data_IF_125712511026
#
_entry.id   IF_125712511026
#
_cell.length_a   1.000
_cell.length_b   1.000
_cell.length_c   1.000
_cell.angle_alpha   90.00
_cell.angle_beta   90.00
_cell.angle_gamma   90.00
#
_symmetry.space_group_name_H-M   'P 1'
#
loop_
_entity.id
_entity.type
_entity.pdbx_description
1 polymer ?
#
# COMPACT_ATOMS: atom_id res chain seq x y z
N UNK A 1 9.48 31.00 10.28
CA UNK A 1 8.78 30.07 10.83
C UNK A 1 9.16 29.34 11.13
N UNK A 2 8.50 28.09 12.39
CA UNK A 2 9.50 27.88 13.59
C UNK A 2 8.60 26.14 12.89
N UNK A 3 9.40 25.20 12.55
CA UNK A 3 9.25 23.98 12.67
C UNK A 3 9.63 22.82 13.20
N UNK A 4 9.41 21.88 13.42
CA UNK A 4 9.63 20.36 14.47
C UNK A 4 10.09 19.75 13.35
N UNK A 5 11.53 18.49 13.30
CA UNK A 5 11.21 17.84 12.51
C UNK A 5 10.43 17.25 11.66
N UNK A 6 11.14 16.53 10.64
CA UNK A 6 10.18 15.59 9.78
C UNK A 6 8.75 16.31 9.16
N UNK A 7 8.64 17.75 9.19
CA UNK A 7 7.89 18.38 8.30
C UNK A 7 8.27 18.37 6.46
N UNK A 8 6.76 18.63 6.46
CA UNK A 8 7.59 18.54 4.18
C UNK A 8 6.35 19.89 4.04
N UNK A 9 6.91 20.94 3.26
CA UNK A 9 5.92 21.69 3.15
C UNK A 9 6.05 22.44 1.66
N UNK A 10 4.78 22.45 0.55
CA UNK A 10 4.45 22.85 -0.18
C UNK A 10 3.81 24.04 -0.56
N UNK A 11 3.87 24.27 -1.88
CA UNK A 11 3.45 25.36 -2.09
C UNK A 11 3.54 26.93 -1.19
N UNK A 12 2.39 27.91 -0.96
CA UNK A 12 2.64 29.26 -0.99
C UNK A 12 2.40 29.07 0.76
N UNK A 13 3.02 28.98 1.80
CA UNK A 13 2.66 28.72 3.26
C UNK A 13 3.35 29.61 3.88
N UNK A 14 2.64 30.32 4.99
CA UNK A 14 2.54 31.55 5.93
C UNK A 14 4.28 31.43 6.34
N UNK A 15 5.09 32.46 6.21
CA UNK A 15 6.15 32.25 6.68
C UNK A 15 6.53 32.57 8.47
N UNK A 16 5.30 32.83 8.86
CA UNK A 16 5.05 33.08 10.59
C UNK A 16 5.02 31.71 11.08
N UNK A 17 4.47 30.68 10.22
CA UNK A 17 3.79 29.61 10.46
C UNK A 17 4.70 29.07 11.90
N UNK A 18 3.83 28.38 13.12
CA UNK A 18 4.69 27.57 13.92
C UNK A 18 4.57 26.30 13.59
N UNK A 19 4.68 25.33 13.53
CA UNK A 19 4.61 23.66 13.68
C UNK A 19 5.37 22.90 14.27
N UNK A 20 4.86 21.40 14.96
CA UNK A 20 5.72 20.77 15.73
C UNK A 20 5.95 20.11 14.91
N UNK A 21 6.34 18.98 15.13
CA UNK A 21 7.49 17.20 13.57
C UNK A 21 5.93 16.74 13.46
N UNK A 22 6.55 16.18 11.86
CA UNK A 22 5.98 15.62 11.43
C UNK A 22 4.87 15.69 10.63
N UNK A 23 4.58 17.17 10.40
CA UNK A 23 3.30 17.79 9.87
C UNK A 23 3.56 17.53 8.21
N UNK A 24 2.63 17.31 7.50
CA UNK A 24 2.19 17.84 5.55
C UNK A 24 1.68 19.58 6.20
N UNK A 25 2.34 20.43 5.05
CA UNK A 25 1.82 21.62 5.34
C UNK A 25 1.41 21.90 3.70
N UNK A 26 0.27 21.99 3.20
CA UNK A 26 0.00 22.23 1.77
C UNK A 26 -0.75 23.49 1.66
N UNK A 27 0.47 24.85 1.50
CA UNK A 27 -0.53 26.28 0.92
C UNK A 27 -1.22 25.95 -0.42
N UNK A 28 -1.39 27.18 -0.93
CA UNK A 28 -1.53 27.86 -2.00
C UNK A 28 -0.76 26.95 -3.02
N UNK A 29 -0.73 26.31 -3.88
CA UNK A 29 -0.15 26.21 -5.39
C UNK A 29 -0.05 26.94 -6.52
N UNK A 30 -1.20 27.78 -6.33
CA UNK A 30 -1.47 28.96 -7.55
C UNK A 30 -1.42 30.08 -6.83
N UNK A 31 -1.98 31.05 -8.30
CA UNK A 31 -1.90 32.18 -7.85
C UNK A 31 -3.15 33.10 -7.13
N UNK A 32 -4.09 32.67 -7.20
CA UNK A 32 -5.33 32.96 -6.45
C UNK A 32 -5.85 32.37 -4.98
N UNK A 33 -4.59 31.48 -4.52
CA UNK A 33 -4.71 30.83 -3.01
C UNK A 33 -5.58 29.54 -3.35
N UNK A 34 -4.87 29.05 -4.27
CA UNK A 34 -6.10 27.46 -4.23
C UNK A 34 -5.40 26.21 -4.25
N UNK A 35 -5.63 25.57 -3.56
CA UNK A 35 -4.27 24.17 -3.42
C UNK A 35 -5.00 23.10 -4.13
N UNK A 36 -4.33 23.14 -5.91
CA UNK A 36 -4.84 22.18 -6.40
C UNK A 36 -3.94 20.79 -6.45
N UNK A 37 -4.94 19.66 -6.27
CA UNK A 37 -4.75 18.33 -6.32
C UNK A 37 -5.49 17.39 -7.12
N UNK A 38 -4.78 17.30 -8.57
CA UNK A 38 -5.09 16.65 -9.48
C UNK A 38 -4.74 15.26 -9.77
N UNK A 39 -4.01 14.60 -8.81
CA UNK A 39 -3.23 13.09 -9.33
C UNK A 39 -3.66 12.63 -8.01
N UNK A 40 -3.64 11.41 -7.60
CA UNK A 40 -4.09 10.25 -6.71
C UNK A 40 -3.00 10.67 -5.98
N UNK A 41 -3.09 10.98 -4.69
CA UNK A 41 -1.85 10.99 -3.69
C UNK A 41 -2.59 10.11 -2.62
N UNK A 42 -1.85 9.75 -1.30
CA UNK A 42 -1.33 9.19 -0.24
C UNK A 42 -0.07 11.02 0.22
N UNK A 43 -0.83 11.08 2.06
CA UNK A 43 -0.30 12.47 2.26
C UNK A 43 -0.39 12.36 3.94
N UNK A 44 0.83 12.36 4.64
CA UNK A 44 0.81 12.19 5.60
C UNK A 44 2.60 11.57 6.29
N UNK A 45 3.04 11.46 7.28
CA UNK A 45 4.25 10.30 8.24
C UNK A 45 4.10 9.52 7.53
N UNK A 46 4.89 8.63 6.51
CA UNK A 46 5.11 6.94 6.58
C UNK A 46 4.06 6.97 4.87
N UNK A 47 3.42 7.85 4.50
CA UNK A 47 2.80 7.61 3.43
C UNK A 47 3.07 7.10 2.57
N UNK A 48 2.15 5.82 2.01
CA UNK A 48 2.43 4.70 0.91
C UNK A 48 1.45 4.99 -0.48
N UNK A 49 2.14 5.15 -1.28
CA UNK A 49 1.20 5.47 -2.90
C UNK A 49 1.48 4.65 -3.55
N UNK A 50 0.11 4.01 -4.31
CA UNK A 50 0.38 2.90 -5.19
C UNK A 50 0.85 3.08 -6.75
N UNK A 51 1.09 2.92 -7.68
CA UNK A 51 1.50 2.48 -8.65
C UNK A 51 0.80 4.38 -9.45
N UNK A 52 1.75 5.05 -10.09
CA UNK A 52 0.89 6.37 -10.78
C UNK A 52 0.19 7.15 -9.71
N UNK A 53 0.56 7.31 -7.89
CA UNK A 53 -0.35 8.39 -7.44
C UNK A 53 1.53 8.41 -6.65
N UNK A 54 0.71 9.44 -6.03
CA UNK A 54 1.81 10.54 -5.11
C UNK A 54 1.96 10.25 -3.60
N UNK A 55 3.00 9.83 -2.82
CA UNK A 55 3.01 9.93 -1.44
C UNK A 55 3.72 11.01 -0.92
N UNK A 56 3.13 11.80 0.04
CA UNK A 56 3.72 12.87 0.43
C UNK A 56 3.87 12.93 1.98
N UNK A 57 5.03 13.32 2.73
CA UNK A 57 5.29 13.07 3.90
C UNK A 57 7.13 12.70 4.39
N UNK A 58 7.25 12.83 5.25
CA UNK A 58 8.38 12.31 5.98
C UNK A 58 8.04 10.71 6.26
N UNK A 59 9.74 10.36 5.26
CA UNK A 59 9.22 8.68 4.99
C UNK A 59 8.12 8.29 4.21
N UNK A 60 7.85 8.73 3.18
CA UNK A 60 6.68 8.58 2.26
C UNK A 60 7.55 7.48 1.33
N UNK A 61 6.63 7.02 0.70
CA UNK A 61 7.23 6.03 -0.55
C UNK A 61 6.06 6.10 -1.84
N UNK A 62 6.56 6.54 -2.84
CA UNK A 62 5.43 6.26 -3.87
C UNK A 62 6.09 5.22 -4.57
N UNK A 63 5.03 4.43 -5.34
CA UNK A 63 5.41 3.18 -6.14
C UNK A 63 5.73 2.12 -5.65
N UNK A 64 5.62 2.19 -4.00
CA UNK A 64 6.26 1.07 -2.84
C UNK A 64 4.61 0.63 -2.31
N UNK A 65 3.69 1.10 -2.54
CA UNK A 65 2.63 -0.20 -2.01
C UNK A 65 2.39 -0.82 -3.36
N UNK A 66 2.91 -2.22 -3.01
CA UNK A 66 2.60 -3.38 -3.32
C UNK A 66 0.99 -3.82 -3.31
N UNK A 67 0.26 -3.71 -4.05
CA UNK A 67 -1.19 -3.90 -3.95
C UNK A 67 -1.35 -5.38 -3.45
N UNK A 68 -2.50 -5.71 -3.06
CA UNK A 68 -2.97 -7.18 -2.21
C UNK A 68 -2.96 -8.21 -3.99
N UNK A 69 -3.26 -7.64 -4.93
CA UNK A 69 -3.07 -8.35 -6.11
C UNK A 69 -1.72 -8.75 -6.70
N UNK A 70 -1.06 -7.54 -6.54
CA UNK A 70 0.96 -7.78 -7.10
C UNK A 70 1.31 -8.38 -6.15
N UNK A 71 0.91 -8.53 -4.62
CA UNK A 71 1.42 -9.67 -3.50
C UNK A 71 1.13 -11.17 -3.65
N UNK A 72 0.00 -11.07 -4.04
CA UNK A 72 -0.54 -12.62 -4.87
C UNK A 72 0.24 -13.21 -5.87
N UNK A 73 -0.21 -12.25 -6.62
CA UNK A 73 1.27 -12.55 -7.73
C UNK A 73 2.54 -13.18 -7.70
N UNK A 74 2.95 -12.18 -7.43
CA UNK A 74 4.64 -12.35 -6.37
C UNK A 74 4.74 -14.18 -5.85
N UNK A 75 3.59 -13.86 -5.55
CA UNK A 75 3.76 -15.74 -3.77
C UNK A 75 3.38 -16.72 -4.92
N UNK A 76 2.23 -16.32 -6.00
CA UNK A 76 2.13 -17.54 -6.75
C UNK A 76 3.94 -17.78 -7.74
N UNK A 77 4.43 -16.97 -8.03
CA UNK A 77 5.78 -16.95 -8.86
C UNK A 77 6.66 -17.98 -8.07
N UNK A 78 6.63 -17.64 -6.60
CA UNK A 78 7.51 -17.88 -5.69
C UNK A 78 7.14 -19.68 -5.61
N UNK A 79 5.55 -19.71 -5.14
CA UNK A 79 5.33 -21.25 -5.34
C UNK A 79 5.35 -21.55 -6.69
N UNK A 80 5.33 -21.32 -8.03
CA UNK A 80 5.88 -21.82 -8.85
C UNK A 80 7.10 -22.31 -9.01
N UNK A 81 7.75 -21.67 -8.63
CA UNK A 81 9.50 -21.83 -8.19
C UNK A 81 10.01 -22.53 -7.40
N UNK A 82 8.81 -23.05 -6.38
CA UNK A 82 9.76 -24.12 -5.35
C UNK A 82 8.28 -25.35 -5.90
N UNK A 83 8.03 -25.24 -6.92
CA UNK A 83 7.14 -26.57 -7.56
C UNK A 83 5.78 -26.80 -6.61
N UNK A 84 4.85 -25.73 -6.02
CA UNK A 84 4.08 -25.98 -4.58
C UNK A 84 2.88 -25.72 -5.77
N UNK A 85 2.40 -26.78 -6.41
CA UNK A 85 1.39 -26.83 -7.15
C UNK A 85 0.24 -26.30 -6.37
N UNK A 86 -0.25 -27.22 -5.25
CA UNK A 86 -1.17 -26.77 -4.01
C UNK A 86 -1.27 -25.45 -3.80
N UNK A 87 -0.57 -24.73 -3.24
CA UNK A 87 -0.56 -23.21 -3.19
C UNK A 87 -0.34 -22.43 -4.11
N UNK A 88 0.03 -22.83 -5.46
CA UNK A 88 -0.91 -22.29 -6.91
C UNK A 88 -2.05 -22.19 -7.09
N UNK A 89 -2.59 -23.20 -6.59
CA UNK A 89 -3.80 -23.57 -7.15
C UNK A 89 -4.37 -22.60 -6.25
N UNK A 90 -4.17 -22.66 -4.73
CA UNK A 90 -5.09 -21.86 -3.87
C UNK A 90 -5.37 -20.20 -4.25
N UNK A 91 -3.24 -19.68 -4.69
CA UNK A 91 -3.17 -18.68 -4.65
C UNK A 91 -4.11 -17.50 -5.82
N UNK A 92 -3.93 -18.74 -7.21
CA UNK A 92 -5.04 -18.50 -8.42
C UNK A 92 -6.31 -18.33 -7.59
N UNK A 93 -6.96 -19.11 -7.26
CA UNK A 93 -8.22 -18.33 -6.69
C UNK A 93 -8.43 -17.60 -5.99
N UNK A 94 -7.76 -16.97 -4.86
CA UNK A 94 -7.36 -15.53 -4.74
C UNK A 94 -7.32 -14.59 -5.76
N UNK A 95 -6.78 -14.88 -6.71
CA UNK A 95 -6.33 -13.27 -7.42
C UNK A 95 -7.66 -13.42 -8.40
N UNK A 96 -8.34 -14.72 -8.86
CA UNK A 96 -9.63 -14.74 -9.96
C UNK A 96 -10.90 -13.91 -8.78
N UNK A 97 -11.04 -14.48 -7.71
CA UNK A 97 -11.44 -14.17 -6.99
C UNK A 97 -11.49 -12.41 -6.55
N UNK A 98 -10.43 -12.29 -6.75
CA UNK A 98 -9.94 -10.55 -6.08
C UNK A 98 -10.78 -9.80 -7.67
N UNK A 99 -10.35 -10.25 -8.62
CA UNK A 99 -10.58 -9.52 -9.79
C UNK A 99 -12.65 -9.30 -10.39
N UNK A 100 -12.92 -10.29 -9.15
CA UNK A 100 -14.27 -9.92 -9.79
C UNK A 100 -15.34 -8.69 -9.12
N UNK A 101 -16.08 -7.88 -10.20
CA UNK A 101 -17.07 -6.98 -9.27
C UNK A 101 -17.58 -6.73 -7.89
N UNK A 102 -17.79 -7.95 -7.19
CA UNK A 102 -18.41 -8.70 -6.16
C UNK A 102 -17.56 -9.56 -5.60
N UNK A 103 -16.23 -9.68 -5.19
CA UNK A 103 -15.33 -11.13 -4.48
C UNK A 103 -16.23 -11.31 -2.90
N UNK A 104 -15.99 -12.80 -3.35
CA UNK A 104 -16.67 -13.47 -2.59
C UNK A 104 -15.02 -13.80 -0.83
N UNK A 105 -15.41 -12.64 0.25
CA UNK A 105 -14.50 -12.85 1.12
C UNK A 105 -14.18 -14.06 1.51
N UNK A 106 -15.64 -14.93 1.82
CA UNK A 106 -15.41 -16.13 2.37
C UNK A 106 -14.83 -16.87 1.69
N UNK A 107 -14.56 -16.86 0.33
CA UNK A 107 -13.89 -17.84 -0.94
C UNK A 107 -12.58 -17.22 -0.61
N UNK A 108 -11.87 -15.84 -0.34
CA UNK A 108 -10.46 -15.62 -0.03
C UNK A 108 -10.50 -15.97 1.07
N UNK A 109 -10.81 -15.60 2.20
CA UNK A 109 -10.43 -16.32 2.99
C UNK A 109 -9.90 -17.90 3.51
N UNK A 110 -11.23 -18.51 3.16
CA UNK A 110 -10.73 -20.53 3.27
C UNK A 110 -9.98 -21.06 2.44
N UNK A 111 -9.16 -19.77 1.30
CA UNK A 111 -8.21 -20.32 0.19
C UNK A 111 -6.76 -19.70 1.11
N UNK A 112 -6.95 -18.51 1.57
CA UNK A 112 -5.83 -18.04 2.49
C UNK A 112 -5.27 -18.74 3.29
N UNK A 113 -6.25 -18.97 4.38
CA UNK A 113 -6.18 -20.48 5.33
C UNK A 113 -5.54 -21.48 5.04
N UNK A 114 -6.13 -22.31 3.80
CA UNK A 114 -5.43 -23.19 3.01
C UNK A 114 -4.02 -23.06 2.17
N UNK A 115 -3.36 -21.73 1.90
CA UNK A 115 -2.37 -21.48 1.79
C UNK A 115 -0.94 -21.56 2.68
N UNK A 116 -1.57 -20.67 3.94
CA UNK A 116 -1.54 -20.66 5.40
C UNK A 116 -0.72 -22.26 6.08
N UNK A 117 -1.63 -23.05 5.43
CA UNK A 117 -1.38 -24.33 6.30
C UNK A 117 -0.18 -25.10 5.17
N UNK A 118 -0.19 -25.01 3.94
CA UNK A 118 0.33 -26.17 2.84
C UNK A 118 1.50 -24.78 2.93
N UNK A 119 1.47 -23.65 3.08
CA UNK A 119 2.68 -23.04 3.10
C UNK A 119 4.15 -22.74 4.14
N UNK A 120 4.92 -23.66 3.94
CA UNK A 120 6.11 -23.21 4.43
C UNK A 120 6.82 -22.39 2.97
N UNK A 121 6.20 -21.59 2.27
CA UNK A 121 6.73 -20.80 1.73
C UNK A 121 8.00 -20.37 2.02
N UNK A 122 9.21 -20.87 2.32
CA UNK A 122 10.08 -20.38 2.81
C UNK A 122 10.91 -19.17 1.91
N UNK A 123 11.16 -18.15 2.95
CA UNK A 123 11.97 -17.11 2.07
C UNK A 123 10.82 -15.86 1.69
N UNK A 124 8.97 -16.52 1.78
CA UNK A 124 8.32 -15.26 1.51
C UNK A 124 7.73 -14.20 2.67
N UNK A 125 8.29 -14.40 4.03
CA UNK A 125 7.62 -14.40 4.99
C UNK A 125 6.99 -12.79 5.47
N UNK A 126 7.53 -12.14 4.62
CA UNK A 126 7.19 -10.53 4.97
C UNK A 126 6.11 -10.32 3.22
N UNK A 127 6.07 -10.93 2.72
CA UNK A 127 4.65 -11.17 1.96
C UNK A 127 3.34 -12.13 2.34
N UNK A 128 3.82 -12.52 2.74
CA UNK A 128 2.99 -13.14 3.68
C UNK A 128 2.27 -12.69 4.43
N UNK A 129 3.00 -11.91 5.15
CA UNK A 129 2.41 -10.87 6.54
C UNK A 129 1.67 -10.25 5.93
N UNK A 130 2.06 -9.24 4.94
CA UNK A 130 1.80 -8.35 3.86
C UNK A 130 0.16 -8.43 3.66
N UNK A 131 -0.08 -9.63 2.69
CA UNK A 131 -1.66 -10.57 2.24
C UNK A 131 -2.35 -10.56 3.66
N UNK A 132 -1.81 -10.84 4.74
CA UNK A 132 -2.45 -11.63 6.18
C UNK A 132 -3.03 -9.94 6.33
N UNK A 133 -2.22 -8.98 6.89
CA UNK A 133 -2.78 -7.90 7.02
C UNK A 133 -3.86 -7.25 6.69
N UNK A 134 -3.71 -7.26 5.38
CA UNK A 134 -4.69 -6.69 3.91
C UNK A 134 -5.93 -7.75 4.14
N UNK A 135 -6.14 -8.88 4.49
CA UNK A 135 -7.51 -9.58 4.18
C UNK A 135 -7.95 -9.36 5.85
N UNK A 136 -6.89 -9.57 7.07
CA UNK A 136 -7.65 -8.61 8.08
C UNK A 136 -8.35 -7.68 7.73
N UNK A 137 -8.10 -6.55 7.08
CA UNK A 137 -8.69 -5.09 6.88
C UNK A 137 -9.73 -5.17 6.32
N UNK A 138 -10.04 -5.79 5.29
CA UNK A 138 -11.05 -6.15 4.56
C UNK A 138 -12.26 -6.38 5.15
#
# INVERSE_FOLDING_TARGET
MKLGKGNVIIGNVPSDLEAGDGNVIIGATDAHGNTIINTPMAVGRGAQAGPNSIAIGAGAKAGSAVTLGEAIQQLIDIAEAAHDRESVTLLTQIDTELEKEDPDKSVILRAWDAVQATASISGAHSLVQAITNFLLGL
#
